data_IF_418293972019
#
_entry.id   IF_418293972019
#
_cell.length_a   1.000
_cell.length_b   1.000
_cell.length_c   1.000
_cell.angle_alpha   90.00
_cell.angle_beta   90.00
_cell.angle_gamma   90.00
#
_symmetry.space_group_name_H-M   'P 1'
#
loop_
_entity.id
_entity.type
_entity.pdbx_description
1 polymer ?
#
# COMPACT_ATOMS: atom_id res chain seq x y z
N UNK A 1 13.39 -11.83 -43.86
CA UNK A 1 13.95 -12.40 -42.44
C UNK A 1 13.33 -11.53 -41.76
N UNK A 2 12.79 -12.78 -40.32
CA UNK A 2 11.91 -12.10 -38.98
C UNK A 2 13.31 -12.22 -38.32
N UNK A 3 13.78 -11.28 -38.25
CA UNK A 3 14.84 -11.21 -36.83
C UNK A 3 14.57 -11.26 -35.67
N UNK A 4 14.85 -12.50 -34.68
CA UNK A 4 14.73 -13.03 -33.42
C UNK A 4 16.04 -12.90 -32.46
N UNK A 5 15.67 -12.38 -31.39
CA UNK A 5 16.35 -12.31 -29.83
C UNK A 5 15.94 -13.83 -29.30
N UNK A 6 17.02 -14.29 -28.91
CA UNK A 6 16.93 -15.19 -27.89
C UNK A 6 16.98 -14.97 -26.29
N UNK A 7 16.27 -15.53 -25.78
CA UNK A 7 16.03 -15.30 -24.72
C UNK A 7 17.24 -15.81 -23.82
N UNK A 8 17.90 -14.94 -22.83
CA UNK A 8 19.46 -15.26 -22.12
C UNK A 8 19.19 -16.14 -20.99
N UNK A 9 17.69 -16.49 -20.46
CA UNK A 9 17.64 -17.86 -19.28
C UNK A 9 17.17 -19.18 -19.75
N UNK A 10 15.90 -19.18 -21.02
CA UNK A 10 15.43 -20.16 -21.19
C UNK A 10 15.74 -20.69 -22.76
N UNK A 11 16.88 -20.09 -23.75
CA UNK A 11 17.61 -19.72 -24.64
C UNK A 11 16.28 -20.05 -25.42
N UNK A 12 14.80 -19.22 -25.27
CA UNK A 12 13.69 -20.00 -26.65
C UNK A 12 14.14 -18.50 -27.56
N UNK A 13 13.72 -18.89 -28.53
CA UNK A 13 13.79 -17.98 -29.93
C UNK A 13 12.36 -17.23 -29.90
N UNK A 14 12.84 -15.82 -29.21
CA UNK A 14 11.55 -14.97 -29.03
C UNK A 14 11.10 -13.48 -30.58
N UNK A 15 10.35 -12.92 -30.68
CA UNK A 15 10.42 -12.14 -31.75
C UNK A 15 11.17 -10.77 -30.84
N UNK A 16 12.14 -10.14 -31.92
CA UNK A 16 12.66 -8.95 -31.70
C UNK A 16 12.22 -7.85 -31.48
N UNK A 17 10.62 -8.10 -31.35
CA UNK A 17 9.86 -6.66 -31.01
C UNK A 17 9.39 -7.32 -29.54
N UNK A 18 9.49 -8.61 -29.30
CA UNK A 18 8.96 -9.05 -27.84
C UNK A 18 9.72 -8.26 -26.62
N UNK A 19 8.76 -7.64 -25.92
CA UNK A 19 9.41 -7.85 -24.35
C UNK A 19 9.76 -8.67 -23.29
N UNK A 20 8.96 -9.67 -23.36
CA UNK A 20 8.67 -10.88 -22.64
C UNK A 20 9.16 -12.05 -23.48
N UNK A 21 9.59 -13.05 -23.08
CA UNK A 21 10.01 -14.28 -23.32
C UNK A 21 8.45 -14.87 -23.27
N UNK A 22 7.94 -15.78 -24.69
CA UNK A 22 6.87 -16.47 -24.12
C UNK A 22 6.45 -17.50 -23.90
N UNK A 23 8.02 -18.17 -23.72
CA UNK A 23 7.63 -19.06 -23.02
C UNK A 23 8.10 -18.99 -21.41
N UNK A 24 9.47 -18.36 -21.04
CA UNK A 24 9.62 -18.23 -19.95
C UNK A 24 8.69 -17.14 -19.13
N UNK A 25 8.34 -15.84 -19.87
CA UNK A 25 7.61 -14.74 -18.94
C UNK A 25 8.81 -13.68 -18.52
N UNK A 26 9.94 -14.07 -18.64
CA UNK A 26 10.91 -12.92 -17.72
C UNK A 26 11.55 -11.75 -19.16
N UNK A 27 11.70 -10.91 -18.48
CA UNK A 27 12.35 -9.86 -19.87
C UNK A 27 13.56 -10.35 -20.76
N UNK A 28 13.35 -9.74 -21.99
CA UNK A 28 14.69 -10.03 -22.87
C UNK A 28 15.57 -9.31 -23.10
N UNK A 29 15.01 -7.69 -22.43
CA UNK A 29 16.27 -6.64 -22.32
C UNK A 29 16.45 -6.08 -20.64
N UNK A 30 17.68 -6.91 -20.17
CA UNK A 30 18.20 -6.19 -18.92
C UNK A 30 18.40 -4.95 -18.94
N UNK A 31 17.65 -4.22 -18.47
CA UNK A 31 17.52 -2.79 -18.11
C UNK A 31 16.19 -1.92 -18.73
N UNK A 32 15.43 -2.35 -19.76
CA UNK A 32 13.68 -2.07 -19.04
C UNK A 32 13.19 -2.87 -17.77
N UNK A 33 13.47 -2.64 -16.75
CA UNK A 33 12.99 -2.94 -15.57
C UNK A 33 11.38 -1.42 -15.84
N UNK A 34 10.69 -2.26 -14.99
CA UNK A 34 9.51 -1.97 -15.79
C UNK A 34 9.60 -0.18 -14.87
N UNK A 35 9.37 0.87 -15.44
CA UNK A 35 9.10 2.20 -14.82
C UNK A 35 8.20 2.05 -14.13
N UNK A 36 8.15 1.09 -13.34
CA UNK A 36 6.86 1.52 -12.11
C UNK A 36 6.96 2.97 -11.43
N UNK A 37 6.39 4.18 -11.59
CA UNK A 37 6.37 4.93 -11.33
C UNK A 37 6.37 5.21 -10.17
N UNK A 38 7.19 5.47 -8.98
CA UNK A 38 6.67 5.52 -7.82
C UNK A 38 5.63 5.78 -7.44
N UNK A 39 5.01 6.84 -8.23
CA UNK A 39 3.54 6.94 -8.19
C UNK A 39 1.98 6.40 -8.64
N UNK A 40 2.71 5.18 -9.58
CA UNK A 40 1.47 4.63 -10.24
C UNK A 40 1.33 3.84 -8.86
N UNK A 41 -0.28 4.32 -8.17
CA UNK A 41 -0.69 3.51 -7.33
C UNK A 41 -0.82 2.27 -8.46
N UNK A 42 -0.89 1.25 -8.28
CA UNK A 42 -1.67 0.05 -8.92
C UNK A 42 -2.90 0.17 -7.82
N UNK A 43 -3.79 0.04 -8.43
CA UNK A 43 -5.17 0.33 -7.95
C UNK A 43 -5.29 -1.34 -7.68
N UNK A 44 -4.70 -2.37 -8.03
CA UNK A 44 -4.45 -3.73 -8.13
C UNK A 44 -4.11 -4.43 -6.96
N UNK A 45 -3.27 -3.33 -5.75
CA UNK A 45 -2.97 -3.46 -4.74
C UNK A 45 -4.81 -3.58 -3.81
N UNK A 46 -5.05 -4.93 -3.74
CA UNK A 46 -6.36 -4.78 -3.02
C UNK A 46 -5.92 -4.27 -1.94
N UNK A 47 -6.90 -3.27 -1.24
CA UNK A 47 -7.01 -2.69 -0.19
C UNK A 47 -6.70 -3.75 0.74
N UNK A 48 -5.87 -3.72 1.85
CA UNK A 48 -6.45 -4.96 2.78
C UNK A 48 -8.03 -4.32 3.80
N UNK A 49 -8.74 -4.42 3.33
CA UNK A 49 -9.99 -4.48 4.03
C UNK A 49 -10.55 -4.46 5.32
N UNK A 50 -9.45 -5.57 5.58
CA UNK A 50 -9.38 -5.67 7.29
C UNK A 50 -8.46 -4.77 7.71
N UNK A 51 -7.40 -4.14 7.73
CA UNK A 51 -6.88 -3.60 7.88
C UNK A 51 -7.22 -2.04 7.96
N UNK A 52 -8.43 -1.30 6.95
CA UNK A 52 -8.85 -0.37 7.23
C UNK A 52 -10.04 -0.51 7.98
N UNK A 53 -10.72 -1.96 8.30
CA UNK A 53 -11.73 -1.93 9.37
C UNK A 53 -11.28 -2.09 10.62
N UNK A 54 -10.31 -2.68 11.25
CA UNK A 54 -9.40 -2.62 12.39
C UNK A 54 -9.01 -1.57 12.62
N UNK A 55 -8.42 -0.19 11.41
CA UNK A 55 -7.56 0.73 12.25
C UNK A 55 -9.09 1.90 11.77
N UNK A 56 -10.29 1.84 11.20
CA UNK A 56 -11.34 2.65 11.81
C UNK A 56 -11.71 2.07 13.33
N UNK A 57 -11.87 0.91 13.95
CA UNK A 57 -12.42 0.60 15.06
C UNK A 57 -11.66 1.46 15.78
N UNK A 58 -10.31 1.10 15.35
CA UNK A 58 -9.48 1.27 16.96
C UNK A 58 -9.37 2.96 16.75
N UNK A 59 -9.39 3.13 15.65
CA UNK A 59 -9.74 4.96 15.75
C UNK A 59 -10.85 5.59 17.01
N UNK A 60 -12.09 4.91 15.93
CA UNK A 60 -13.23 5.14 16.74
C UNK A 60 -13.28 5.18 18.68
N UNK A 61 -12.42 3.78 19.39
CA UNK A 61 -12.42 3.56 20.32
C UNK A 61 -11.61 4.50 21.33
N UNK A 62 -10.47 4.92 20.40
CA UNK A 62 -9.70 5.58 21.07
C UNK A 62 -10.17 7.02 20.99
N UNK A 63 -10.94 7.18 19.90
CA UNK A 63 -11.63 9.08 19.97
C UNK A 63 -12.52 9.08 21.40
N UNK A 64 -13.55 7.94 21.82
CA UNK A 64 -14.20 7.91 22.67
C UNK A 64 -13.75 8.03 24.08
N UNK A 65 -12.61 7.02 24.03
CA UNK A 65 -11.89 7.13 25.30
C UNK A 65 -10.62 8.30 25.71
N UNK A 66 -10.16 9.13 24.36
CA UNK A 66 -9.95 10.35 24.98
C UNK A 66 -11.07 11.38 24.89
N UNK A 67 -12.01 10.80 24.52
CA UNK A 67 -13.30 12.46 24.93
C UNK A 67 -13.71 12.26 26.24
N UNK A 68 -13.27 11.51 26.99
CA UNK A 68 -13.23 11.95 28.34
C UNK A 68 -11.85 12.32 29.38
N UNK A 69 -10.59 12.22 28.70
CA UNK A 69 -9.65 13.03 29.38
C UNK A 69 -9.57 14.50 28.38
N UNK A 70 -9.28 14.49 27.32
CA UNK A 70 -9.61 15.88 26.93
C UNK A 70 -10.16 16.32 25.68
N UNK A 71 -11.00 16.84 25.71
CA UNK A 71 -12.56 16.45 24.23
C UNK A 71 -11.86 17.31 22.91
N UNK A 72 -10.89 18.29 23.49
CA UNK A 72 -10.17 19.53 22.37
C UNK A 72 -8.96 18.58 21.92
N UNK A 73 -8.46 17.34 22.45
CA UNK A 73 -7.24 16.76 21.66
C UNK A 73 -7.68 15.21 21.11
N UNK A 74 -8.76 15.11 21.46
CA UNK A 74 -9.31 13.33 21.41
C UNK A 74 -8.99 13.07 20.10
N UNK A 75 -9.32 13.79 18.81
CA UNK A 75 -9.36 13.19 17.30
C UNK A 75 -7.99 13.37 16.98
N UNK A 76 -6.99 14.46 17.85
CA UNK A 76 -5.70 14.14 17.54
C UNK A 76 -5.02 13.24 18.08
N UNK A 77 -4.91 12.75 19.27
CA UNK A 77 -4.79 12.19 19.76
C UNK A 77 -4.96 10.15 19.43
N UNK A 78 -6.05 10.42 18.62
CA UNK A 78 -6.62 9.32 18.16
C UNK A 78 -6.03 8.55 16.89
N UNK A 79 -5.57 9.67 16.20
CA UNK A 79 -5.08 9.94 14.49
C UNK A 79 -3.70 9.10 15.12
N UNK A 80 -2.87 10.13 16.13
CA UNK A 80 -1.42 9.26 16.33
C UNK A 80 -1.63 8.62 16.80
N UNK A 81 -2.07 7.38 17.15
CA UNK A 81 -2.30 6.05 17.28
C UNK A 81 -2.50 5.02 16.48
N UNK A 82 -3.17 5.50 15.40
CA UNK A 82 -3.65 4.82 14.39
C UNK A 82 -2.51 4.68 13.42
N UNK A 83 -1.97 6.23 13.43
CA UNK A 83 -0.53 5.85 12.83
C UNK A 83 0.38 5.46 12.79
N UNK A 84 0.41 5.15 14.46
CA UNK A 84 1.65 4.67 15.30
C UNK A 84 1.53 2.93 14.82
N UNK A 85 0.12 2.58 14.57
CA UNK A 85 -0.37 1.22 14.44
C UNK A 85 -0.27 0.55 12.79
N UNK A 86 -0.26 1.35 12.24
CA UNK A 86 -0.11 1.38 10.69
C UNK A 86 1.41 1.17 10.46
N UNK A 87 2.09 1.66 11.17
CA UNK A 87 3.37 1.82 10.84
C UNK A 87 3.73 0.52 11.43
N UNK A 88 3.54 0.29 12.56
CA UNK A 88 4.11 -0.90 13.37
C UNK A 88 3.71 -2.19 12.36
N UNK A 89 1.92 -2.10 12.00
CA UNK A 89 1.71 -3.90 11.08
C UNK A 89 2.40 -3.31 9.81
N UNK A 90 2.51 -2.57 8.95
CA UNK A 90 3.60 -2.33 7.58
C UNK A 90 4.59 -3.04 8.16
N UNK A 91 5.44 -2.31 8.91
CA UNK A 91 6.91 -3.04 9.41
C UNK A 91 7.12 -4.73 9.32
N UNK A 92 6.16 -4.99 10.37
CA UNK A 92 5.93 -6.23 11.04
C UNK A 92 5.43 -6.98 9.75
N UNK A 93 4.52 -6.81 8.93
CA UNK A 93 4.00 -7.99 8.43
C UNK A 93 4.61 -7.53 6.07
N UNK A 94 5.07 -6.50 6.26
CA UNK A 94 5.57 -6.01 4.70
C UNK A 94 7.23 -6.71 4.46
N UNK A 95 7.92 -5.93 5.60
CA UNK A 95 9.82 -6.50 5.57
C UNK A 95 9.80 -7.66 4.99
N UNK A 96 9.07 -9.02 5.74
CA UNK A 96 9.52 -10.76 5.57
C UNK A 96 8.78 -10.67 3.77
N UNK A 97 8.20 -10.14 3.05
CA UNK A 97 6.98 -10.69 2.24
C UNK A 97 7.79 -10.14 0.44
N UNK A 98 8.42 -8.78 0.47
CA UNK A 98 9.24 -8.32 -0.78
C UNK A 98 10.23 -7.54 -0.27
N UNK A 99 11.40 -7.77 -1.15
CA UNK A 99 12.79 -7.45 -0.21
C UNK A 99 13.11 -6.16 -1.87
N UNK A 100 12.57 -6.10 -2.39
CA UNK A 100 12.25 -4.48 -3.45
C UNK A 100 11.59 -3.74 -2.49
N UNK A 101 10.89 -4.03 -1.32
CA UNK A 101 9.96 -2.62 -0.54
C UNK A 101 11.48 -1.79 -0.14
N UNK A 102 11.04 -0.33 -0.63
CA UNK A 102 12.32 0.85 -0.35
C UNK A 102 11.10 1.50 0.78
N UNK A 103 12.02 2.16 1.97
CA UNK A 103 11.63 2.96 3.29
C UNK A 103 10.48 3.74 2.56
N UNK A 104 10.84 4.41 1.49
CA UNK A 104 9.69 5.76 0.83
C UNK A 104 8.53 4.96 0.08
N UNK A 105 8.79 3.61 0.11
CA UNK A 105 7.36 2.91 -0.82
C UNK A 105 6.09 2.31 0.47
N UNK A 106 6.93 1.98 1.51
CA UNK A 106 6.49 1.66 2.77
C UNK A 106 5.73 3.30 3.64
N UNK A 107 6.40 4.02 3.51
CA UNK A 107 5.85 5.65 4.23
C UNK A 107 4.52 5.80 3.22
N UNK A 108 4.45 5.72 1.98
CA UNK A 108 3.99 6.00 1.23
C UNK A 108 2.42 5.22 0.72
N UNK A 109 2.60 4.07 1.72
CA UNK A 109 1.22 3.04 1.77
C UNK A 109 0.96 3.04 3.14
N UNK A 110 1.89 3.42 4.15
CA UNK A 110 1.09 4.26 5.54
C UNK A 110 0.18 5.54 5.63
N UNK A 111 0.80 6.22 4.98
CA UNK A 111 0.26 7.72 4.63
C UNK A 111 -0.91 7.34 3.90
N UNK A 112 -1.10 6.63 3.07
CA UNK A 112 -2.75 6.28 2.22
C UNK A 112 -3.55 5.96 3.05
N UNK A 113 -3.13 4.89 3.88
CA UNK A 113 -4.35 3.81 4.59
C UNK A 113 -4.66 4.93 5.73
N UNK A 114 -3.47 5.82 6.21
CA UNK A 114 -4.10 6.82 7.51
C UNK A 114 -5.27 7.68 6.73
N UNK A 115 -4.84 8.08 5.73
CA UNK A 115 -5.73 9.35 4.57
C UNK A 115 -7.07 8.75 4.83
N UNK A 116 -7.44 7.52 4.72
CA UNK A 116 -8.77 6.77 4.33
C UNK A 116 -8.97 6.62 5.41
N UNK A 117 -8.53 6.29 6.49
CA UNK A 117 -8.98 5.62 8.12
C UNK A 117 -9.82 7.13 8.43
N UNK A 118 -8.77 8.00 8.72
CA UNK A 118 -8.87 9.42 9.24
C UNK A 118 -10.64 9.97 8.06
N UNK A 119 -10.23 10.49 7.09
CA UNK A 119 -11.45 11.04 6.28
C UNK A 119 -12.90 9.93 6.73
N UNK A 120 -12.77 8.22 6.91
CA UNK A 120 -13.81 7.19 6.93
C UNK A 120 -14.26 7.44 8.82
N UNK A 121 -13.25 7.95 9.23
CA UNK A 121 -13.46 7.69 10.78
C UNK A 121 -14.28 9.42 11.16
N UNK A 122 -14.19 10.28 10.60
CA UNK A 122 -14.47 11.58 10.24
C UNK A 122 -15.88 11.45 10.03
N UNK A 123 -15.89 11.23 9.43
CA UNK A 123 -17.53 10.91 8.38
C UNK A 123 -18.57 9.87 9.56
N UNK A 124 -18.28 9.22 9.85
CA UNK A 124 -18.35 7.72 11.19
C UNK A 124 -18.79 8.84 12.20
N UNK A 125 -17.79 9.65 12.93
CA UNK A 125 -18.11 10.36 13.89
C UNK A 125 -19.69 11.57 14.06
N UNK A 126 -19.26 12.39 12.29
CA UNK A 126 -20.41 13.71 12.23
C UNK A 126 -21.64 12.76 12.13
N UNK A 127 -21.86 11.40 11.29
CA UNK A 127 -22.56 10.81 11.15
C UNK A 127 -23.50 10.14 12.46
N UNK A 128 -22.60 9.62 13.95
CA UNK A 128 -22.82 9.26 15.12
C UNK A 128 -23.38 10.83 15.84
N UNK A 129 -22.91 12.14 15.71
CA UNK A 129 -23.26 13.41 16.23
C UNK A 129 -24.31 13.88 15.50
N UNK A 130 -25.21 13.86 13.95
CA UNK A 130 -25.88 13.68 13.49
C UNK A 130 -26.89 13.46 14.36
N UNK A 131 -27.21 12.14 14.70
CA UNK A 131 -28.03 11.08 15.56
C UNK A 131 -28.00 10.92 16.66
#
# INVERSE_FOLDING_TARGET
MVSTVICPRCKTKNSKKAELCYKCKNPLKPGKSRKSNPLSFDPKSRFDLRIIITGLILFVLCNIAFLYISPDYSMLMSGFVVMLFLYLLFKHYMEPNDPSMTIKTLGLKVILYYLIIIALGVVVLLLFHLY
#
